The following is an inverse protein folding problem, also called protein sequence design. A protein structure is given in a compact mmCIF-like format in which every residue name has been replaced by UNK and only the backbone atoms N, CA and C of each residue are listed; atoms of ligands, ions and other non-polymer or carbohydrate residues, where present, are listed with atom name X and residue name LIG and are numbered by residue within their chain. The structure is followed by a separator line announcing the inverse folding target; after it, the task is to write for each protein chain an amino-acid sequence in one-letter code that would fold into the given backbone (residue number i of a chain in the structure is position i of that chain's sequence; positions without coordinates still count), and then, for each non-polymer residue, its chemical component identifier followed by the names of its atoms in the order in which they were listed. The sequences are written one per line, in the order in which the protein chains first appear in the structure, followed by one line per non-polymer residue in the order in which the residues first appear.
data_IF_549958434591
#
_entry.id   IF_549958434591
#
_cell.length_a   1.000
_cell.length_b   1.000
_cell.length_c   1.000
_cell.angle_alpha   90.00
_cell.angle_beta   90.00
_cell.angle_gamma   90.00
#
_symmetry.space_group_name_H-M   'P 1'
#
loop_
_entity.id
_entity.type
_entity.pdbx_description
1 polymer ?
#
# COMPACT_ATOMS: atom_id res chain seq x y z
N UNK A 1 -12.16 -5.95 -7.57
CA UNK A 1 -11.37 -4.66 -6.77
C UNK A 1 -10.07 -4.75 -7.48
N UNK A 2 -8.85 -4.23 -7.54
CA UNK A 2 -7.47 -4.05 -7.84
C UNK A 2 -6.88 -4.12 -9.30
N UNK A 3 -7.74 -4.56 -10.34
CA UNK A 3 -7.63 -4.62 -11.74
C UNK A 3 -7.56 -3.45 -12.33
N UNK A 4 -9.14 -2.44 -12.40
CA UNK A 4 -8.97 -1.54 -12.95
C UNK A 4 -8.27 -0.10 -12.71
N UNK A 5 -8.41 -0.41 -11.29
CA UNK A 5 -7.47 1.14 -10.27
C UNK A 5 -5.78 0.49 -10.98
N UNK A 6 -5.68 -0.03 -10.92
CA UNK A 6 -3.37 -0.41 -11.58
C UNK A 6 -3.78 -0.12 -12.42
N UNK A 7 -5.00 -0.81 -13.67
CA UNK A 7 -4.34 -0.26 -15.29
C UNK A 7 -4.84 0.95 -15.74
N UNK A 8 -5.63 1.75 -14.69
CA UNK A 8 -5.88 3.31 -15.38
C UNK A 8 -4.59 3.98 -15.06
N UNK A 9 -4.37 3.79 -13.39
CA UNK A 9 -2.98 4.32 -12.71
C UNK A 9 -1.26 4.33 -13.30
N UNK A 10 -1.52 2.62 -14.08
CA UNK A 10 -0.25 2.51 -14.60
C UNK A 10 -0.49 2.42 -16.10
N UNK A 11 -1.33 3.51 -16.99
CA UNK A 11 -1.77 4.29 -18.29
C UNK A 11 -1.63 5.75 -17.96
N UNK A 12 -1.81 6.34 -16.77
CA UNK A 12 -1.53 7.28 -16.01
C UNK A 12 -0.06 7.95 -15.47
N UNK A 13 0.33 6.88 -15.33
CA UNK A 13 2.16 6.73 -15.32
C UNK A 13 3.02 6.64 -16.70
N UNK A 14 2.60 5.89 -17.38
CA UNK A 14 2.92 6.15 -18.81
C UNK A 14 2.83 7.37 -19.33
N UNK A 15 2.06 7.90 -19.54
CA UNK A 15 1.69 9.46 -19.80
C UNK A 15 2.70 10.28 -18.85
N UNK A 16 2.83 10.34 -18.19
CA UNK A 16 3.46 11.19 -17.05
C UNK A 16 5.33 10.87 -17.69
N UNK A 17 5.58 9.36 -17.79
CA UNK A 17 6.95 9.59 -18.31
C UNK A 17 7.16 9.65 -19.71
N UNK A 18 6.12 10.37 -20.23
CA UNK A 18 6.23 11.44 -21.35
C UNK A 18 7.08 12.97 -21.36
N UNK A 19 6.61 13.40 -19.87
CA UNK A 19 7.04 14.49 -19.76
C UNK A 19 8.49 14.66 -19.50
N UNK A 20 8.68 15.69 -20.15
CA UNK A 20 10.94 16.44 -19.72
C UNK A 20 10.74 16.83 -18.75
N UNK A 21 9.60 16.92 -17.44
CA UNK A 21 9.64 17.26 -16.21
C UNK A 21 9.50 16.19 -15.16
N UNK A 22 9.23 15.15 -15.58
CA UNK A 22 9.36 13.81 -14.55
C UNK A 22 10.37 12.62 -14.54
N UNK A 23 10.71 12.76 -13.38
CA UNK A 23 11.92 12.15 -13.27
C UNK A 23 11.55 10.79 -13.09
N UNK A 24 11.37 9.64 -14.30
CA UNK A 24 10.50 8.19 -15.03
C UNK A 24 11.27 7.25 -13.75
N UNK A 25 12.32 7.57 -12.87
CA UNK A 25 13.18 6.58 -12.17
C UNK A 25 12.25 6.62 -11.10
N UNK A 26 11.58 7.59 -10.08
CA UNK A 26 11.15 7.96 -9.10
C UNK A 26 9.81 7.99 -9.11
N UNK A 27 8.70 7.14 -9.35
CA UNK A 27 7.63 7.14 -9.13
C UNK A 27 6.87 6.92 -7.52
N UNK A 28 6.13 7.59 -7.38
CA UNK A 28 5.67 7.34 -5.93
C UNK A 28 4.53 6.98 -5.86
N UNK A 29 3.56 6.21 -4.91
CA UNK A 29 2.11 5.69 -4.78
C UNK A 29 2.04 6.16 -3.26
N UNK A 30 0.87 6.47 -2.69
CA UNK A 30 0.51 6.57 -1.38
C UNK A 30 -0.78 6.78 -1.28
N UNK A 31 -1.38 6.24 -0.16
CA UNK A 31 -2.82 6.18 0.51
C UNK A 31 -2.89 5.52 1.63
N UNK A 32 -4.27 5.53 2.46
CA UNK A 32 -4.67 5.05 3.17
C UNK A 32 -6.17 4.32 3.09
N UNK A 33 -6.54 3.19 4.10
CA UNK A 33 -7.33 2.12 3.83
C UNK A 33 -7.55 1.62 2.31
N UNK A 34 -8.26 1.95 1.99
CA UNK A 34 -8.82 1.78 0.38
C UNK A 34 -7.43 2.32 -0.48
N UNK A 35 -6.85 3.22 -0.87
CA UNK A 35 -5.53 4.34 -0.96
C UNK A 35 -4.80 3.12 -0.20
N UNK A 36 -4.45 2.65 0.51
CA UNK A 36 -3.21 1.71 0.81
C UNK A 36 -3.24 0.27 0.04
N UNK A 37 -4.21 -0.18 0.02
CA UNK A 37 -5.22 -0.92 -0.46
C UNK A 37 -4.35 -1.03 -2.38
N UNK A 38 -4.62 0.28 -2.71
CA UNK A 38 -4.15 0.45 -4.06
C UNK A 38 -2.53 0.42 -4.41
N UNK A 39 -2.22 1.27 -3.05
CA UNK A 39 -0.51 1.52 -2.82
C UNK A 39 0.28 0.09 -2.73
N UNK A 40 -0.36 -0.77 -2.63
CA UNK A 40 0.15 -2.01 -2.10
C UNK A 40 0.13 -3.26 -3.64
N UNK A 41 -1.12 -3.08 -4.36
CA UNK A 41 -1.19 -3.60 -5.28
C UNK A 41 -0.25 -3.09 -6.32
N UNK A 42 -0.52 -1.61 -6.23
CA UNK A 42 0.67 -0.63 -7.44
C UNK A 42 2.02 -1.09 -7.16
N UNK A 43 2.63 -1.44 -5.67
CA UNK A 43 4.01 -2.05 -5.39
C UNK A 43 4.26 -3.78 -6.20
N UNK A 44 3.26 -4.86 -6.10
CA UNK A 44 2.52 -5.99 -6.36
C UNK A 44 2.77 -5.97 -7.86
N UNK A 45 1.35 -5.93 -8.48
CA UNK A 45 0.96 -5.94 -10.09
C UNK A 45 0.80 -5.22 -10.45
N UNK A 46 1.10 -4.09 -10.02
CA UNK A 46 1.90 -2.47 -11.14
C UNK A 46 3.52 -2.74 -10.81
N UNK A 47 4.15 -3.28 -10.41
CA UNK A 47 5.37 -3.30 -9.82
C UNK A 47 6.14 -2.98 -10.99
N UNK A 48 6.12 -2.44 -12.40
CA UNK A 48 6.69 -2.32 -13.45
C UNK A 48 6.69 -0.80 -13.20
N UNK A 49 5.39 -0.01 -12.61
CA UNK A 49 5.23 1.32 -13.36
C UNK A 49 5.51 2.49 -12.07
N UNK A 50 5.73 1.78 -10.87
CA UNK A 50 5.79 2.75 -9.64
C UNK A 50 7.05 1.68 -8.76
N UNK A 51 7.67 2.69 -7.91
CA UNK A 51 8.99 2.91 -7.63
C UNK A 51 9.06 2.66 -5.95
N UNK A 52 8.03 3.50 -5.47
CA UNK A 52 8.01 3.56 -4.20
C UNK A 52 6.29 3.77 -3.76
N UNK A 53 6.13 3.31 -2.87
CA UNK A 53 4.67 3.02 -1.99
C UNK A 53 4.58 3.44 -0.40
N UNK A 54 3.84 4.36 -0.26
CA UNK A 54 3.62 4.70 1.51
C UNK A 54 1.91 4.27 1.57
N UNK A 55 2.04 2.76 1.86
CA UNK A 55 1.03 2.37 2.33
C UNK A 55 0.33 2.51 3.75
N UNK A 56 -1.20 2.74 4.34
CA UNK A 56 -1.66 3.38 5.48
C UNK A 56 -2.53 2.36 5.85
N UNK A 57 -2.44 1.44 6.78
CA UNK A 57 -4.08 0.57 7.28
C UNK A 57 -5.01 0.23 6.20
N UNK A 58 -3.79 -0.68 5.53
CA UNK A 58 -4.47 -0.97 4.28
C UNK A 58 -4.85 -2.42 4.17
N UNK A 59 -6.17 -2.46 3.52
CA UNK A 59 -6.53 -3.75 2.89
C UNK A 59 -5.63 -4.53 2.10
N UNK A 60 -5.09 -6.23 2.84
CA UNK A 60 -4.15 -6.48 1.65
C UNK A 60 -4.77 -7.94 0.89
N UNK A 61 -6.29 -8.26 1.56
CA UNK A 61 -6.54 -9.18 0.78
C UNK A 61 -8.35 -8.91 1.26
N UNK A 62 -9.04 -9.14 0.33
CA UNK A 62 -10.71 -9.06 0.58
C UNK A 62 -11.39 -9.52 1.41
N UNK A 63 -11.10 -11.43 1.30
CA UNK A 63 -11.23 -12.19 2.47
C UNK A 63 -11.38 -11.68 4.23
N UNK A 64 -10.17 -10.44 4.21
CA UNK A 64 -9.91 -10.33 5.58
C UNK A 64 -10.51 -8.94 6.32
N UNK A 65 -11.71 -8.19 4.96
CA UNK A 65 -12.37 -7.43 5.54
C UNK A 65 -13.52 -7.43 5.47
N UNK A 66 -14.31 -6.52 5.63
CA UNK A 66 -15.52 -6.92 6.10
C UNK A 66 -17.05 -6.95 5.39
N UNK A 67 -17.64 -8.11 5.23
CA UNK A 67 -18.26 -8.71 4.20
C UNK A 67 -19.81 -7.74 3.68
N UNK A 68 -19.92 -6.76 4.61
CA UNK A 68 -21.34 -5.76 4.42
C UNK A 68 -20.43 -4.75 3.15
N UNK A 69 -19.13 -4.79 2.97
CA UNK A 69 -18.37 -4.04 1.82
C UNK A 69 -18.41 -4.27 0.99
N UNK A 70 -17.23 -5.88 1.37
CA UNK A 70 -16.80 -6.24 0.44
C UNK A 70 -17.40 -6.83 -0.85
N UNK A 71 -18.72 -7.75 0.01
CA UNK A 71 -19.64 -8.61 -0.86
C UNK A 71 -20.55 -7.66 -1.37
N UNK A 72 -20.69 -6.33 -1.70
CA UNK A 72 -21.36 -5.64 -2.19
C UNK A 72 -20.33 -5.17 -3.37
N UNK A 73 -19.62 -5.34 -3.84
CA UNK A 73 -18.63 -5.30 -4.81
C UNK A 73 -18.11 -6.83 -5.43
N UNK A 74 -17.73 -7.19 -4.92
CA UNK A 74 -17.20 -8.38 -5.44
C UNK A 74 -17.88 -10.32 -5.41
N UNK A 75 -19.03 -9.71 -4.91
CA UNK A 75 -20.24 -10.46 -4.38
C UNK A 75 -19.40 -12.00 -3.29
N UNK A 76 -20.53 -12.83 -3.06
CA UNK A 76 -19.73 -13.75 -2.00
C UNK A 76 -18.41 -14.56 -2.26
N UNK A 77 -17.77 -14.91 -1.76
CA UNK A 77 -16.14 -15.65 -2.07
C UNK A 77 -16.64 -16.83 -2.78
N UNK A 78 -17.28 -17.45 -2.46
CA UNK A 78 -17.89 -18.82 -2.79
C UNK A 78 -18.19 -18.89 -4.41
N UNK A 79 -18.48 -17.55 -5.13
CA UNK A 79 -19.19 -17.25 -6.37
C UNK A 79 -18.08 -16.68 -7.00
N UNK A 80 -16.73 -15.71 -6.50
CA UNK A 80 -16.20 -15.15 -7.38
C UNK A 80 -14.57 -15.50 -6.79
N UNK A 81 -14.40 -16.72 -6.27
CA UNK A 81 -13.01 -16.89 -5.79
C UNK A 81 -12.10 -16.21 -6.48
N UNK A 82 -11.72 -16.50 -8.27
CA UNK A 82 -10.68 -15.54 -8.41
C UNK A 82 -11.00 -14.16 -8.36
N UNK A 83 -11.62 -13.80 -8.03
CA UNK A 83 -11.81 -12.11 -7.97
C UNK A 83 -11.16 -12.19 -6.87
N UNK A 84 -11.54 -12.58 -5.35
CA UNK A 84 -10.52 -12.58 -4.62
C UNK A 84 -9.17 -12.99 -4.12
N UNK A 85 -8.90 -14.30 -5.23
CA UNK A 85 -7.59 -14.49 -5.87
C UNK A 85 -6.84 -13.01 -6.25
N UNK A 86 -7.22 -12.35 -7.16
CA UNK A 86 -6.54 -11.74 -7.99
C UNK A 86 -6.99 -9.96 -7.84
N UNK A 87 -7.53 -10.16 -6.62
CA UNK A 87 -7.49 -8.65 -5.60
C UNK A 87 -6.97 -8.94 -4.46
N UNK A 88 -6.31 -9.85 -4.11
CA UNK A 88 -5.45 -9.83 -3.51
C UNK A 88 -4.16 -9.76 -3.78
N UNK A 89 -3.16 -8.61 -3.04
CA UNK A 89 -1.77 -8.09 -2.90
C UNK A 89 -0.79 -9.39 -2.58
N UNK A 90 -1.06 -10.33 -1.70
CA UNK A 90 -0.13 -11.58 -1.93
C UNK A 90 -0.51 -12.38 -2.92
N UNK A 91 -1.40 -12.55 -3.82
CA UNK A 91 -1.27 -13.19 -4.92
C UNK A 91 -0.38 -12.96 -6.00
N UNK A 92 0.21 -11.33 -6.14
CA UNK A 92 0.95 -10.56 -6.77
C UNK A 92 2.33 -10.56 -6.06
N UNK A 93 2.57 -10.73 -4.43
CA UNK A 93 3.74 -10.51 -3.89
C UNK A 93 5.12 -11.09 -4.55
N UNK A 94 5.01 -12.08 -5.53
CA UNK A 94 6.22 -12.76 -6.31
C UNK A 94 6.15 -11.29 -6.97
N UNK A 95 6.15 -10.32 -7.38
CA UNK A 95 5.75 -9.51 -8.44
C UNK A 95 6.79 -7.91 -7.67
N UNK A 96 6.69 -8.05 -6.39
CA UNK A 96 6.94 -6.83 -6.54
C UNK A 96 7.90 -6.35 -5.90
N UNK A 97 8.39 -5.03 -6.17
CA UNK A 97 9.36 -4.14 -6.57
C UNK A 97 9.55 -2.86 -6.30
N UNK A 98 10.51 -2.42 -6.27
CA UNK A 98 10.79 -1.22 -5.47
C UNK A 98 10.98 -1.15 -4.04
N UNK A 99 10.14 -0.01 -3.06
CA UNK A 99 10.55 0.14 -1.58
C UNK A 99 9.06 0.59 -1.12
N UNK A 100 8.51 -0.12 -0.32
CA UNK A 100 7.08 -0.25 -0.07
C UNK A 100 7.22 0.10 1.53
N UNK A 101 6.59 1.37 2.21
CA UNK A 101 6.64 1.54 3.58
C UNK A 101 5.28 1.57 3.93
N UNK A 102 4.69 0.62 5.07
CA UNK A 102 3.52 0.06 5.19
C UNK A 102 3.59 0.76 6.60
N UNK A 103 2.27 0.85 7.13
CA UNK A 103 1.85 1.57 8.32
C UNK A 103 0.52 1.12 8.66
N UNK A 104 0.32 1.01 10.17
CA UNK A 104 -0.73 0.42 10.67
C UNK A 104 -0.70 0.69 12.29
N UNK A 105 -2.19 0.70 12.99
CA UNK A 105 -2.48 1.23 13.98
C UNK A 105 -2.61 -0.12 14.90
N UNK A 106 -2.19 -0.53 15.79
CA UNK A 106 -2.25 -2.15 16.63
C UNK A 106 -3.66 -2.36 16.73
N UNK A 107 -4.47 -1.52 17.04
CA UNK A 107 -6.14 -1.80 17.46
C UNK A 107 -7.04 -1.03 16.21
N UNK A 108 -6.23 -1.47 15.07
CA UNK A 108 -7.20 -0.89 13.87
C UNK A 108 -8.84 -1.77 13.97
N UNK A 109 -9.79 -1.09 14.26
CA UNK A 109 -10.97 -2.24 13.75
C UNK A 109 -12.28 -2.16 13.23
N UNK A 110 -11.43 -1.29 11.65
CA UNK A 110 -11.98 -1.28 10.84
C UNK A 110 -11.35 -2.11 10.11
N UNK A 111 -10.07 -1.48 9.13
CA UNK A 111 -9.22 -2.73 8.59
C UNK A 111 -8.29 -3.19 9.47
N UNK A 112 -8.92 -4.63 10.03
CA UNK A 112 -7.85 -5.50 10.82
C UNK A 112 -5.97 -5.77 10.62
N UNK A 113 -5.11 -5.75 11.74
CA UNK A 113 -3.70 -5.14 11.29
C UNK A 113 -3.16 -6.75 10.75
N UNK A 114 -4.35 -8.02 10.90
CA UNK A 114 -4.03 -9.17 10.20
C UNK A 114 -3.47 -8.81 8.95
N UNK A 115 -4.34 -8.31 7.99
CA UNK A 115 -4.20 -7.62 6.66
C UNK A 115 -2.48 -7.46 6.41
N UNK A 116 -2.09 -6.22 7.42
CA UNK A 116 -0.54 -5.87 7.23
C UNK A 116 0.25 -7.32 7.96
N UNK A 117 0.10 -7.86 8.78
CA UNK A 117 1.10 -9.01 9.24
C UNK A 117 0.81 -10.45 8.16
N UNK A 118 -0.35 -10.30 7.58
CA UNK A 118 -0.04 -11.34 6.57
C UNK A 118 0.71 -11.09 4.96
N UNK A 119 0.54 -9.77 4.92
CA UNK A 119 1.12 -9.36 3.62
C UNK A 119 3.02 -9.43 3.99
N UNK A 120 3.21 -8.76 5.22
CA UNK A 120 4.74 -8.92 5.76
C UNK A 120 5.44 -10.50 5.84
N UNK A 121 4.74 -10.91 6.14
CA UNK A 121 4.60 -12.53 5.94
C UNK A 121 4.85 -13.44 4.95
N UNK A 122 4.44 -13.19 4.14
CA UNK A 122 4.64 -13.08 2.21
C UNK A 122 5.82 -12.44 1.67
N UNK A 123 5.53 -11.59 2.18
CA UNK A 123 7.52 -10.58 1.62
C UNK A 123 8.48 -11.19 2.45
N UNK A 124 8.52 -11.37 3.95
CA UNK A 124 9.62 -11.99 4.26
C UNK A 124 9.95 -13.45 3.91
N UNK A 125 8.64 -14.32 3.62
CA UNK A 125 9.06 -15.43 3.17
C UNK A 125 9.82 -15.50 1.56
N UNK A 126 9.50 -14.43 1.35
CA UNK A 126 9.92 -14.26 -0.65
C UNK A 126 11.63 -13.71 -0.07
N UNK A 127 12.21 -13.23 0.91
CA UNK A 127 13.07 -12.22 1.42
C UNK A 127 13.30 -10.97 0.44
N UNK A 128 12.14 -10.65 0.56
CA UNK A 128 11.11 -9.13 -0.06
C UNK A 128 11.55 -8.05 0.98
N UNK A 129 12.44 -6.97 0.43
CA UNK A 129 12.58 -5.52 1.27
C UNK A 129 11.69 -4.97 1.60
N UNK A 130 11.26 -4.27 2.80
CA UNK A 130 10.08 -3.60 3.01
C UNK A 130 10.34 -2.49 4.11
N UNK A 131 9.70 -1.59 4.37
CA UNK A 131 9.78 -0.55 6.33
C UNK A 131 8.31 -1.20 6.47
N UNK A 132 8.41 -1.30 8.19
CA UNK A 132 7.29 -1.25 8.56
C UNK A 132 7.07 -0.02 10.14
N UNK A 133 6.36 0.49 10.13
CA UNK A 133 5.51 1.28 11.29
C UNK A 133 4.65 1.10 11.84
N UNK A 134 4.53 0.70 12.98
CA UNK A 134 3.32 0.44 13.80
C UNK A 134 3.39 1.21 15.03
N UNK A 135 1.74 1.82 15.07
CA UNK A 135 1.18 2.93 15.78
C UNK A 135 0.55 2.13 16.99
N UNK A 136 1.19 1.91 18.19
CA UNK A 136 0.67 1.15 19.10
C UNK A 136 -0.88 1.57 19.78
N UNK A 137 -1.78 0.82 19.84
CA UNK A 137 -3.33 1.82 20.56
C UNK A 137 -3.65 2.80 19.38
N UNK A 138 -2.92 3.17 18.27
CA UNK A 138 -4.02 3.05 17.61
C UNK A 138 -4.76 2.63 16.58
N UNK A 139 -6.19 3.25 16.08
CA UNK A 139 -6.93 2.52 15.07
C UNK A 139 -6.98 2.89 13.92
N UNK A 140 -8.32 3.21 13.24
CA UNK A 140 -7.80 3.26 11.62
C UNK A 140 -7.65 4.49 11.09
N UNK A 141 -6.25 4.64 11.11
CA UNK A 141 -5.59 5.84 10.98
C UNK A 141 -4.90 6.38 12.74
N UNK A 142 -4.07 7.49 12.31
CA UNK A 142 -2.97 7.82 13.45
C UNK A 142 -3.44 8.88 14.10
N UNK A 143 -3.96 9.31 15.34
CA UNK A 143 -4.83 10.33 16.50
C UNK A 143 -2.84 11.05 16.44
N UNK A 144 -3.75 12.62 17.26
CA UNK A 144 -2.72 13.33 17.42
C UNK A 144 -2.84 12.58 19.70
N UNK A 145 -1.52 12.76 20.52
CA UNK A 145 -0.78 13.52 19.25
C UNK A 145 0.43 13.02 18.64
N UNK A 146 0.44 11.26 18.24
CA UNK A 146 1.49 10.53 17.46
C UNK A 146 0.82 10.98 16.06
N UNK A 147 0.10 11.58 15.45
CA UNK A 147 -0.01 12.08 14.02
C UNK A 147 1.25 12.78 13.69
N UNK A 148 1.75 13.79 14.86
CA UNK A 148 2.40 14.46 14.40
C UNK A 148 3.87 13.73 14.10
N UNK A 149 4.30 12.41 14.49
CA UNK A 149 5.06 11.77 14.03
C UNK A 149 4.97 10.89 12.82
N UNK A 150 3.86 10.28 12.85
CA UNK A 150 3.47 9.68 11.80
C UNK A 150 3.85 10.70 10.09
N UNK A 151 3.33 11.98 10.17
CA UNK A 151 3.21 12.77 9.09
C UNK A 151 5.25 13.10 9.09
N UNK A 152 5.33 13.36 10.16
CA UNK A 152 6.93 13.53 9.79
C UNK A 152 7.86 12.53 8.93
N UNK A 153 7.75 11.04 9.62
CA UNK A 153 7.69 9.88 9.12
C UNK A 153 7.61 9.49 8.05
N UNK A 154 6.05 10.40 7.29
CA UNK A 154 5.78 10.22 5.84
C UNK A 154 6.67 11.41 5.18
N UNK A 155 7.00 12.12 5.61
CA UNK A 155 7.98 13.67 4.88
C UNK A 155 9.62 12.89 4.75
N UNK A 156 9.96 12.52 5.57
CA UNK A 156 11.08 11.95 5.75
C UNK A 156 11.30 10.80 5.00
N UNK A 157 10.42 9.77 4.16
CA UNK A 157 10.27 8.82 3.89
C UNK A 157 10.41 9.25 2.32
N UNK A 158 9.82 10.33 1.76
CA UNK A 158 9.86 10.64 0.71
C UNK A 158 11.10 11.74 0.40
N UNK A 159 11.61 12.53 1.22
CA UNK A 159 12.85 13.50 1.42
C UNK A 159 14.00 12.68 1.03
N UNK A 160 13.79 11.62 1.80
CA UNK A 160 15.04 10.12 1.71
C UNK A 160 14.90 9.77 0.28
N UNK A 161 13.71 8.83 -0.28
CA UNK A 161 13.90 8.07 -1.66
C UNK A 161 14.24 8.89 -2.74
N UNK A 162 13.45 10.28 -2.46
CA UNK A 162 13.03 10.75 -3.58
C UNK A 162 14.20 12.21 -4.31
N UNK A 163 14.52 12.77 -3.14
CA UNK A 163 15.49 13.99 -2.62
C UNK A 163 16.89 13.52 -2.75
N UNK A 164 16.95 12.23 -1.87
CA UNK A 164 18.13 11.32 -1.50
C UNK A 164 19.17 12.79 -0.41
N UNK A 165 18.11 13.25 0.33
CA UNK A 165 18.43 14.34 1.54
C UNK A 165 17.18 13.50 2.87
N UNK A 166 18.63 13.65 4.19
CA UNK A 166 17.65 13.86 5.04
C UNK A 166 16.83 14.60 5.26
N UNK A 167 15.54 14.75 5.84
CA UNK A 167 14.60 15.56 6.29
C UNK A 167 14.77 16.04 8.35
N UNK A 168 15.31 17.42 8.40
CA UNK A 168 15.77 17.93 9.25
C UNK A 168 14.40 18.18 10.02
N UNK A 169 13.49 18.20 11.30
CA UNK A 169 13.21 18.76 11.68
C UNK A 169 13.55 20.20 12.54
N UNK A 170 13.51 21.50 12.07
CA UNK A 170 14.18 22.52 12.91
C UNK A 170 13.35 22.80 14.53
#
# INVERSE_FOLDING_TARGET
MGKWEINDYSEAVKWLKTKSFIDSTKIGITGGSYGGYVTCMALTLGADYFTHGLAEYSVTDWGLYDNVYTERYMDLPAENKEGYKFGSAMTHAKDYKGLLRITHGTLDDNVHMQNTLQLIDKFTSMNKHFELMLYPNERHGVGFPKWVHAQTEYVRFWYKNFLGKDFVNE
#
